data_IF_460741598690
#
_entry.id   IF_460741598690
#
_cell.length_a   1.000
_cell.length_b   1.000
_cell.length_c   1.000
_cell.angle_alpha   90.00
_cell.angle_beta   90.00
_cell.angle_gamma   90.00
#
_symmetry.space_group_name_H-M   'P 1'
#
loop_
_entity.id
_entity.type
_entity.pdbx_description
1 polymer ?
#
# COMPACT_ATOMS: atom_id res chain seq x y z
N UNK A 1 -19.98 -4.83 -1.10
CA UNK A 1 -18.23 -4.30 -1.15
C UNK A 1 -17.49 -5.14 -0.21
N UNK A 2 -16.90 -6.28 -0.86
CA UNK A 2 -15.94 -7.03 -0.13
C UNK A 2 -14.46 -6.08 0.31
N UNK A 3 -13.44 -7.19 1.09
CA UNK A 3 -12.20 -5.75 1.30
C UNK A 3 -11.27 -6.84 0.45
N UNK A 4 -10.29 -6.77 0.09
CA UNK A 4 -9.28 -6.67 -0.79
C UNK A 4 -8.78 -8.25 0.10
N UNK A 5 -8.18 -7.60 1.44
CA UNK A 5 -7.70 -8.73 2.36
C UNK A 5 -8.70 -8.51 3.63
N UNK A 6 -8.15 -9.26 4.08
CA UNK A 6 -8.95 -10.43 5.46
C UNK A 6 -7.82 -9.44 6.80
N UNK A 7 -6.63 -9.37 6.32
CA UNK A 7 -6.03 -8.40 7.93
C UNK A 7 -4.79 -7.73 7.16
N UNK A 8 -4.26 -6.73 8.00
CA UNK A 8 -2.92 -6.57 7.45
C UNK A 8 -1.95 -6.98 7.61
N UNK A 9 -1.89 -8.43 8.24
CA UNK A 9 -1.05 -9.44 8.13
C UNK A 9 -0.94 -9.93 6.60
N UNK A 10 -2.11 -10.20 5.75
CA UNK A 10 -2.37 -10.21 4.49
C UNK A 10 -2.36 -9.75 3.83
N UNK A 11 -2.15 -8.17 4.07
CA UNK A 11 -1.90 -7.37 3.12
C UNK A 11 -0.14 -7.16 2.86
N UNK A 12 0.57 -7.27 4.17
CA UNK A 12 2.15 -6.88 4.02
C UNK A 12 3.01 -8.53 3.49
N UNK A 13 2.00 -9.58 3.78
CA UNK A 13 2.54 -10.94 3.03
C UNK A 13 2.19 -11.06 1.36
N UNK A 14 2.06 -10.26 1.01
CA UNK A 14 2.12 -10.21 -0.51
C UNK A 14 2.98 -10.46 -1.56
N UNK A 15 4.34 -10.35 -0.53
CA UNK A 15 5.40 -10.88 -1.51
C UNK A 15 5.94 -9.90 -2.32
N UNK A 16 6.53 -8.52 -1.94
CA UNK A 16 7.55 -7.36 -2.09
C UNK A 16 6.05 -6.62 -3.30
N UNK A 17 4.94 -7.01 -3.12
CA UNK A 17 3.57 -5.96 -3.50
C UNK A 17 3.65 -4.95 -2.66
N UNK A 18 3.16 -5.38 -1.54
CA UNK A 18 3.37 -4.18 -0.47
C UNK A 18 3.89 -2.77 -0.65
N UNK A 19 5.93 -3.31 -0.89
CA UNK A 19 6.75 -2.22 -0.83
C UNK A 19 6.10 -1.49 -1.95
N UNK A 20 5.37 -2.06 -3.44
CA UNK A 20 5.72 -0.73 -4.18
C UNK A 20 4.17 0.00 -4.40
N UNK A 21 3.06 -0.33 -3.60
CA UNK A 21 1.99 0.10 -3.33
C UNK A 21 2.35 1.26 -2.12
N UNK A 22 2.94 1.75 -1.11
CA UNK A 22 3.75 2.23 -0.42
C UNK A 22 4.53 3.26 -0.73
N UNK A 23 5.30 2.54 -2.15
CA UNK A 23 6.04 3.63 -2.69
C UNK A 23 5.58 4.62 -3.63
N UNK A 24 4.58 4.27 -4.33
CA UNK A 24 3.17 4.48 -4.81
C UNK A 24 2.80 6.00 -4.32
N UNK A 25 2.45 5.65 -2.72
CA UNK A 25 1.64 6.66 -2.25
C UNK A 25 2.74 7.21 -1.81
N UNK A 26 3.63 7.14 -1.39
CA UNK A 26 4.94 8.05 -1.23
C UNK A 26 5.15 9.46 -2.14
N UNK A 27 5.44 9.04 -3.31
CA UNK A 27 5.42 9.44 -4.67
C UNK A 27 4.43 10.02 -4.99
N UNK A 28 3.25 10.03 -4.44
CA UNK A 28 1.85 10.80 -4.81
C UNK A 28 1.70 11.79 -3.77
N UNK A 29 1.79 11.45 -2.19
CA UNK A 29 1.47 12.16 -0.97
C UNK A 29 2.64 13.25 -0.65
N UNK A 30 4.22 13.15 -0.88
CA UNK A 30 5.00 13.82 -0.64
C UNK A 30 5.26 14.90 -1.75
N UNK A 31 4.96 15.11 -2.93
CA UNK A 31 4.92 15.98 -3.92
C UNK A 31 3.09 16.92 -3.38
N UNK A 32 2.20 16.08 -2.86
CA UNK A 32 1.07 17.28 -2.98
C UNK A 32 1.19 17.71 -1.34
N UNK A 33 1.49 17.62 -0.15
CA UNK A 33 2.04 17.78 1.09
C UNK A 33 3.09 18.90 1.11
N UNK A 34 3.80 19.20 -0.20
CA UNK A 34 4.99 20.12 0.31
C UNK A 34 4.37 21.43 -1.20
#
# INVERSE_FOLDING_TARGET
MSTAFASWSDFFAMGGYAFYVWLAVAMTVVPVAI
#
